data_IF_553140096918
#
_entry.id   IF_553140096918
#
_cell.length_a   1.000
_cell.length_b   1.000
_cell.length_c   1.000
_cell.angle_alpha   90.00
_cell.angle_beta   90.00
_cell.angle_gamma   90.00
#
_symmetry.space_group_name_H-M   'P 1'
#
loop_
_entity.id
_entity.type
_entity.pdbx_description
1 polymer ?
#
# COMPACT_ATOMS: atom_id res chain seq x y z
N UNK A 1 6.79 -20.57 -13.84
CA UNK A 1 6.30 -21.01 -12.60
C UNK A 1 5.59 -19.91 -12.12
N UNK A 2 4.19 -19.13 -11.98
CA UNK A 2 3.58 -18.25 -11.33
C UNK A 2 3.72 -18.07 -10.32
N UNK A 3 4.50 -17.33 -9.50
CA UNK A 3 4.23 -17.59 -7.96
C UNK A 3 3.43 -16.46 -7.46
N UNK A 4 2.24 -17.58 -7.46
CA UNK A 4 0.96 -16.99 -6.51
C UNK A 4 1.42 -17.39 -5.25
N UNK A 5 1.75 -15.74 -4.67
CA UNK A 5 2.47 -15.88 -3.11
C UNK A 5 2.15 -14.56 -2.71
N UNK A 6 2.52 -14.82 -1.42
CA UNK A 6 2.37 -13.64 -0.39
C UNK A 6 3.89 -13.06 0.08
N UNK A 7 4.30 -11.75 -0.41
CA UNK A 7 6.02 -11.87 0.20
C UNK A 7 6.10 -10.85 1.06
N UNK A 8 7.23 -10.69 2.17
CA UNK A 8 7.21 -9.87 3.06
C UNK A 8 8.15 -8.49 2.32
N UNK A 9 7.46 -7.60 2.54
CA UNK A 9 7.94 -6.29 1.88
C UNK A 9 9.37 -5.74 2.93
N UNK A 10 9.53 -6.50 4.07
CA UNK A 10 10.53 -6.19 5.37
C UNK A 10 11.10 -7.83 5.58
N UNK A 11 11.92 -8.22 4.56
CA UNK A 11 11.88 -9.83 5.22
C UNK A 11 12.40 -10.23 6.41
N UNK A 12 12.59 -9.13 7.60
CA UNK A 12 12.67 -9.32 9.15
C UNK A 12 11.41 -9.14 9.88
N UNK A 13 10.63 -8.76 9.16
CA UNK A 13 8.72 -9.24 9.79
C UNK A 13 7.98 -10.00 8.75
N UNK A 14 8.11 -11.01 8.89
CA UNK A 14 6.35 -11.96 8.87
C UNK A 14 5.86 -12.14 9.55
N UNK A 15 4.24 -12.55 9.09
CA UNK A 15 3.02 -12.55 9.82
C UNK A 15 3.02 -14.29 9.77
N UNK A 16 2.48 -15.16 10.53
CA UNK A 16 1.63 -16.13 10.16
C UNK A 16 0.71 -16.48 9.58
N UNK A 17 1.26 -17.33 8.27
CA UNK A 17 -0.69 -17.38 7.81
C UNK A 17 -1.07 -15.99 6.91
N UNK A 18 -0.12 -15.14 6.04
CA UNK A 18 -0.83 -14.47 5.24
C UNK A 18 -2.26 -14.73 4.41
N UNK A 19 -2.09 -15.76 3.79
CA UNK A 19 -3.47 -16.28 3.26
C UNK A 19 -4.83 -15.61 4.23
N UNK A 20 -4.41 -16.43 5.42
CA UNK A 20 -5.72 -16.24 6.01
C UNK A 20 -6.21 -14.86 6.65
N UNK A 21 -5.22 -13.79 6.60
CA UNK A 21 -4.79 -12.87 7.30
C UNK A 21 -5.45 -11.45 5.85
N UNK A 22 -5.42 -12.21 4.78
CA UNK A 22 -5.19 -11.05 3.56
C UNK A 22 -7.21 -11.24 3.21
N UNK A 23 -7.56 -12.79 3.65
CA UNK A 23 -9.14 -12.81 3.23
C UNK A 23 -9.99 -12.05 4.48
N UNK A 24 -9.05 -11.49 5.41
CA UNK A 24 -10.03 -10.68 6.67
C UNK A 24 -9.94 -9.43 6.24
N UNK A 25 -8.57 -8.91 5.39
CA UNK A 25 -8.41 -7.59 5.26
C UNK A 25 -9.87 -6.58 4.41
N UNK A 26 -9.87 -5.38 5.03
CA UNK A 26 -10.41 -4.00 4.05
C UNK A 26 -9.66 -4.11 3.18
N UNK A 27 -10.46 -3.91 1.46
CA UNK A 27 -9.76 -3.12 0.44
C UNK A 27 -10.15 -1.72 0.28
N UNK A 28 -9.35 -1.23 0.12
CA UNK A 28 -9.35 0.49 0.00
C UNK A 28 -8.55 0.06 -1.75
N UNK A 29 -9.22 0.61 -2.69
CA UNK A 29 -8.62 0.67 -3.91
C UNK A 29 -8.04 -0.65 -4.51
N UNK A 30 -6.56 -0.50 -4.90
CA UNK A 30 -5.61 -1.48 -4.82
C UNK A 30 -5.20 -1.85 -3.38
N UNK A 31 -5.10 -1.80 -2.47
CA UNK A 31 -4.29 -1.92 -1.33
C UNK A 31 -5.46 -2.56 -0.79
N UNK A 32 -5.05 -3.81 0.54
CA UNK A 32 -5.78 -4.58 0.98
C UNK A 32 -4.85 -4.17 2.73
N UNK A 33 -6.03 -3.88 3.73
CA UNK A 33 -5.56 -3.89 5.25
C UNK A 33 -5.98 -4.41 6.31
N UNK A 34 -5.48 -4.92 6.64
CA UNK A 34 -5.73 -6.10 7.74
C UNK A 34 -5.35 -5.92 9.26
N UNK A 35 -5.49 -6.29 10.15
CA UNK A 35 -5.21 -6.27 11.66
C UNK A 35 -3.65 -6.34 11.37
N UNK A 36 -3.06 -6.85 10.89
CA UNK A 36 -1.66 -7.81 10.93
C UNK A 36 -0.93 -7.04 9.88
N UNK A 37 -1.56 -6.71 8.51
CA UNK A 37 0.21 -6.21 7.31
C UNK A 37 -0.87 -5.36 6.88
N UNK A 38 -0.29 -4.83 5.90
CA UNK A 38 -0.79 -3.80 4.71
C UNK A 38 -0.46 -4.48 3.50
N UNK A 39 -1.22 -4.86 2.71
CA UNK A 39 -1.03 -5.61 2.01
C UNK A 39 -0.79 -4.82 -0.13
N UNK A 40 0.22 -4.98 -0.68
CA UNK A 40 0.33 -4.09 -1.80
C UNK A 40 0.45 -5.00 -3.00
N UNK A 41 -0.12 -4.95 -4.11
CA UNK A 41 -0.15 -5.44 -5.31
C UNK A 41 1.31 -5.42 -5.62
N UNK A 42 1.77 -6.76 -6.18
CA UNK A 42 3.19 -6.59 -7.03
C UNK A 42 3.00 -6.98 -8.51
N UNK A 43 4.31 -7.58 -9.19
CA UNK A 43 4.05 -7.67 -10.28
C UNK A 43 3.41 -9.28 -10.33
N UNK A 44 2.76 -9.10 -11.46
CA UNK A 44 1.66 -10.10 -11.41
C UNK A 44 0.35 -10.62 -10.77
N UNK A 45 0.09 -11.53 -10.52
CA UNK A 45 -0.70 -11.70 -9.52
C UNK A 45 -0.57 -12.46 -8.27
N UNK A 46 0.58 -11.37 -7.34
CA UNK A 46 1.56 -11.44 -6.31
C UNK A 46 1.28 -10.44 -5.63
N UNK A 47 1.39 -10.75 -4.47
CA UNK A 47 1.21 -9.84 -3.20
C UNK A 47 2.08 -9.71 -2.51
N UNK A 48 2.55 -8.14 -1.80
CA UNK A 48 3.46 -7.71 -0.85
C UNK A 48 2.67 -8.01 0.20
N UNK A 49 3.38 -8.02 1.21
CA UNK A 49 2.80 -7.56 2.42
C UNK A 49 3.74 -7.04 3.30
N UNK A 50 3.32 -5.92 4.12
CA UNK A 50 4.21 -5.01 4.89
C UNK A 50 3.32 -5.12 6.59
N UNK A 51 3.74 -6.13 7.05
CA UNK A 51 3.36 -6.10 8.70
C UNK A 51 3.18 -4.63 9.25
N UNK A 52 2.12 -4.34 9.90
CA UNK A 52 2.02 -3.28 10.49
C UNK A 52 2.98 -2.96 11.85
N UNK A 53 3.47 -3.81 12.91
CA UNK A 53 4.44 -4.34 13.46
C UNK A 53 6.30 -3.36 12.81
N UNK A 54 5.86 -3.50 11.60
CA UNK A 54 6.91 -2.95 10.89
C UNK A 54 7.28 -1.18 10.53
N UNK A 55 6.38 -1.08 10.33
CA UNK A 55 5.68 0.12 10.39
C UNK A 55 5.95 1.40 11.09
N UNK A 56 7.48 2.24 10.86
CA UNK A 56 7.70 3.36 11.98
C UNK A 56 7.02 4.69 11.86
N UNK A 57 6.38 4.74 11.02
CA UNK A 57 5.88 5.99 10.07
C UNK A 57 4.90 5.98 9.18
N UNK A 58 3.78 7.06 8.72
CA UNK A 58 3.28 7.26 7.92
C UNK A 58 3.05 8.79 7.56
N UNK A 59 3.08 9.38 6.32
CA UNK A 59 3.04 10.66 6.10
C UNK A 59 2.16 10.74 4.60
N UNK A 60 1.09 11.63 4.78
CA UNK A 60 0.45 12.06 3.81
C UNK A 60 0.96 12.97 2.57
N UNK A 61 0.99 12.97 1.50
CA UNK A 61 1.44 13.76 0.32
C UNK A 61 0.98 13.34 -0.95
N UNK A 62 1.26 14.00 -1.83
CA UNK A 62 0.84 14.26 -3.03
C UNK A 62 1.60 13.74 -4.25
N UNK A 63 1.43 13.24 -5.30
CA UNK A 63 1.99 13.12 -6.13
C UNK A 63 1.46 13.64 -8.14
N UNK A 64 2.37 14.80 -8.43
CA UNK A 64 1.79 15.52 -9.60
C UNK A 64 2.30 14.21 -10.46
N UNK A 65 1.09 13.47 -11.51
CA UNK A 65 1.50 13.13 -12.73
C UNK A 65 1.46 13.90 -14.01
N UNK A 66 2.00 13.99 -14.81
CA UNK A 66 2.04 14.55 -15.99
C UNK A 66 1.39 13.79 -17.05
N UNK A 67 0.22 13.79 -17.25
CA UNK A 67 0.09 12.72 -18.73
C UNK A 67 0.28 13.62 -20.05
N UNK A 68 0.73 12.66 -20.57
CA UNK A 68 1.21 13.28 -21.82
C UNK A 68 0.09 12.76 -22.99
N UNK A 69 -1.05 13.45 -23.46
CA UNK A 69 -1.94 13.17 -24.05
C UNK A 69 -1.26 14.79 -25.36
N UNK A 70 -2.07 13.79 -26.49
CA UNK A 70 -1.71 14.75 -27.71
C UNK A 70 -2.41 15.54 -27.78
N UNK A 71 -3.69 15.56 -27.38
CA UNK A 71 -4.37 17.23 -27.27
C UNK A 71 -4.16 18.38 -25.83
N UNK A 72 -3.17 18.19 -25.39
CA UNK A 72 -2.73 19.20 -24.49
C UNK A 72 -2.75 18.52 -22.96
N UNK A 73 -1.27 17.93 -22.44
CA UNK A 73 -1.32 17.61 -21.19
C UNK A 73 -2.32 18.14 -20.61
N UNK A 74 -2.91 17.34 -19.37
CA UNK A 74 -3.64 17.71 -17.90
C UNK A 74 -2.81 17.48 -16.45
N UNK A 75 -2.67 18.14 -15.81
CA UNK A 75 -1.51 18.02 -14.46
C UNK A 75 -2.45 17.17 -13.35
N UNK A 76 -2.72 15.83 -13.07
CA UNK A 76 -3.24 15.59 -12.31
C UNK A 76 -2.55 15.69 -11.00
N UNK A 77 -3.57 15.56 -10.25
CA UNK A 77 -2.82 16.01 -8.10
C UNK A 77 -3.07 14.27 -7.63
N UNK A 78 -2.48 13.13 -7.42
CA UNK A 78 -3.05 11.85 -6.93
C UNK A 78 -2.24 12.07 -5.20
N UNK A 79 -3.47 11.95 -4.60
CA UNK A 79 -3.08 11.54 -3.00
C UNK A 79 -1.81 10.84 -3.26
N UNK A 80 -1.22 10.48 -2.30
CA UNK A 80 -0.05 9.60 -2.12
C UNK A 80 -0.16 9.30 -0.12
N UNK A 81 0.55 7.77 0.22
CA UNK A 81 0.76 7.88 1.29
C UNK A 81 2.56 7.22 1.49
N UNK A 82 3.11 7.74 2.31
CA UNK A 82 4.52 7.37 2.47
C UNK A 82 4.36 6.53 3.70
N UNK A 83 4.72 5.63 3.67
CA UNK A 83 4.78 4.09 4.87
C UNK A 83 6.41 4.09 5.21
N UNK A 84 6.87 4.57 5.96
CA UNK A 84 8.37 4.00 6.66
C UNK A 84 8.11 3.15 7.44
N UNK A 85 9.12 2.08 7.06
CA UNK A 85 9.46 0.74 7.94
C UNK A 85 11.08 0.87 7.74
N UNK A 86 11.91 -0.46 8.49
CA UNK A 86 13.22 -0.62 8.93
C UNK A 86 13.69 -0.87 7.52
N UNK A 87 13.20 -1.46 6.17
CA UNK A 87 13.16 -1.50 5.13
C UNK A 87 13.27 -0.81 4.02
N UNK A 88 12.98 0.45 4.27
CA UNK A 88 12.92 1.35 3.34
C UNK A 88 11.78 2.54 3.31
N UNK A 89 10.87 2.90 2.19
CA UNK A 89 10.18 3.65 2.44
C UNK A 89 9.21 2.92 1.17
N UNK A 90 7.79 2.65 1.51
CA UNK A 90 7.18 2.89 0.54
C UNK A 90 5.82 3.91 0.00
N UNK A 91 5.80 4.21 -1.22
CA UNK A 91 4.72 4.91 -1.77
C UNK A 91 3.79 4.71 -2.41
N UNK A 92 2.73 4.73 -1.35
CA UNK A 92 0.97 4.17 -1.89
C UNK A 92 0.19 5.29 -2.55
N UNK A 93 0.19 5.34 -3.95
CA UNK A 93 -0.37 6.46 -4.58
C UNK A 93 -1.58 5.49 -4.68
N UNK A 94 -2.66 6.77 -4.68
CA UNK A 94 -4.80 6.24 -4.68
C UNK A 94 -5.18 7.16 -5.91
N UNK A 95 -5.85 7.14 -6.32
CA UNK A 95 -7.03 7.61 -7.01
C UNK A 95 -7.97 8.70 -6.40
N UNK A 96 -8.37 8.34 -5.17
CA UNK A 96 -9.12 9.40 -4.28
C UNK A 96 -8.71 10.23 -3.18
N UNK A 97 -8.93 11.06 -2.99
CA UNK A 97 -8.10 11.92 -2.22
C UNK A 97 -8.91 11.16 -0.09
N UNK A 98 -10.36 10.62 -0.52
CA UNK A 98 -11.03 10.20 0.49
C UNK A 98 -10.46 8.60 0.77
N UNK A 99 -9.98 8.01 -0.34
CA UNK A 99 -9.55 6.93 -0.37
C UNK A 99 -7.90 6.96 0.53
N UNK A 100 -7.52 8.03 0.61
CA UNK A 100 -6.10 8.22 1.18
C UNK A 100 -6.33 8.64 2.54
N UNK A 101 -7.39 9.21 3.11
CA UNK A 101 -7.55 9.75 4.18
C UNK A 101 -8.24 8.63 4.96
N UNK A 102 -8.75 7.48 4.33
CA UNK A 102 -9.58 6.60 4.98
C UNK A 102 -7.83 5.40 5.37
N UNK A 103 -7.04 4.99 4.46
CA UNK A 103 -5.85 4.40 4.44
C UNK A 103 -5.12 5.13 5.54
N UNK A 104 -5.00 6.45 5.14
CA UNK A 104 -4.02 6.75 6.17
C UNK A 104 -4.61 6.63 7.94
N UNK A 105 -6.28 6.30 8.18
CA UNK A 105 -6.48 6.85 9.74
C UNK A 105 -6.72 5.10 9.65
N UNK A 106 -7.04 4.25 8.46
CA UNK A 106 -6.56 2.73 9.66
C UNK A 106 -5.25 2.54 9.50
N UNK A 107 -3.88 2.91 9.21
CA UNK A 107 -2.83 2.48 9.45
C UNK A 107 -2.34 3.33 10.58
N UNK A 108 -2.66 5.13 10.94
CA UNK A 108 -2.59 5.04 12.48
C UNK A 108 -3.19 4.66 13.63
N UNK A 109 -4.04 4.24 13.00
CA UNK A 109 -5.20 3.17 14.62
C UNK A 109 -4.01 2.19 14.50
N UNK A 110 -3.10 1.70 14.08
CA UNK A 110 -2.58 0.54 13.94
C UNK A 110 -1.02 0.06 14.36
N UNK A 111 -0.50 0.86 13.83
CA UNK A 111 0.98 1.17 14.82
C UNK A 111 1.15 2.27 15.33
#
# INVERSE_FOLDING_TARGET
MALWGYRPAAPSFEIENPGKDFKGARVIEQFHVSDKALYIPDRGFSWRYLPLSAIRGVIPGKESRDEDSAMGGYHIELPTIRVIYEGGVEVLTLESRRSAEELFSLLKRKY
#
